data_IF_357392714319
#
_entry.id   IF_357392714319
#
_cell.length_a   1.000
_cell.length_b   1.000
_cell.length_c   1.000
_cell.angle_alpha   90.00
_cell.angle_beta   90.00
_cell.angle_gamma   90.00
#
_symmetry.space_group_name_H-M   'P 1'
#
loop_
_entity.id
_entity.type
_entity.pdbx_description
1 polymer ?
#
# COMPACT_ATOMS: atom_id res chain seq x y z
N UNK A 1 53.98 -14.75 21.85
CA UNK A 1 52.36 -14.88 21.31
C UNK A 1 51.71 -13.89 21.53
N UNK A 2 51.49 -13.51 20.63
CA UNK A 2 50.66 -12.37 20.28
C UNK A 2 49.01 -12.88 19.67
N UNK A 3 47.77 -13.18 20.65
CA UNK A 3 46.73 -13.56 20.33
C UNK A 3 46.03 -12.79 19.66
N UNK A 4 45.57 -12.79 18.53
CA UNK A 4 44.54 -11.76 18.20
C UNK A 4 43.28 -12.33 18.00
N UNK A 5 42.55 -11.00 18.65
CA UNK A 5 40.82 -11.29 19.01
C UNK A 5 40.38 -10.77 17.46
N UNK A 6 39.68 -11.86 16.54
CA UNK A 6 38.57 -11.55 15.60
C UNK A 6 37.52 -11.11 16.21
N UNK A 7 37.60 -9.43 15.85
CA UNK A 7 35.71 -9.29 16.57
C UNK A 7 34.82 -9.75 15.29
N UNK A 8 33.95 -10.21 15.95
CA UNK A 8 32.24 -10.93 15.00
C UNK A 8 31.37 -9.57 15.11
N UNK A 9 31.71 -8.84 14.29
CA UNK A 9 30.19 -7.71 13.76
C UNK A 9 30.07 -7.65 12.73
N UNK A 10 29.03 -8.58 12.26
CA UNK A 10 28.57 -7.99 10.42
C UNK A 10 27.42 -8.82 10.47
N UNK A 11 26.99 -9.73 10.79
CA UNK A 11 26.00 -10.41 10.30
C UNK A 11 24.44 -10.11 10.47
N UNK A 12 24.26 -9.74 11.78
CA UNK A 12 22.99 -9.11 12.64
C UNK A 12 22.41 -8.14 11.90
N UNK A 13 23.19 -6.96 11.77
CA UNK A 13 23.47 -5.33 11.50
C UNK A 13 22.50 -5.79 10.31
N UNK A 14 23.70 -6.44 9.24
CA UNK A 14 22.77 -6.41 7.57
C UNK A 14 21.52 -7.25 7.92
N UNK A 15 21.24 -8.15 8.21
CA UNK A 15 19.95 -8.65 8.38
C UNK A 15 18.62 -7.82 8.73
N UNK A 16 19.11 -6.58 9.52
CA UNK A 16 18.05 -6.01 10.60
C UNK A 16 17.74 -4.86 9.47
N UNK A 17 18.44 -4.30 8.63
CA UNK A 17 18.56 -3.41 7.93
C UNK A 17 17.67 -3.86 6.78
N UNK A 18 18.08 -5.30 5.81
CA UNK A 18 17.21 -5.93 4.61
C UNK A 18 15.99 -6.24 5.31
N UNK A 19 15.63 -6.88 6.70
CA UNK A 19 14.35 -6.56 7.10
C UNK A 19 13.25 -5.54 7.12
N UNK A 20 13.99 -4.50 7.43
CA UNK A 20 13.26 -2.80 7.96
C UNK A 20 13.21 -2.49 5.63
N UNK A 21 14.53 -2.66 5.26
CA UNK A 21 14.44 -2.37 3.73
C UNK A 21 13.02 -3.02 2.90
N UNK A 22 12.78 -4.42 3.14
CA UNK A 22 11.61 -4.89 2.73
C UNK A 22 9.97 -4.73 3.41
N UNK A 23 10.42 -4.29 4.06
CA UNK A 23 9.04 -3.95 5.32
C UNK A 23 8.22 -2.58 4.29
N UNK A 24 9.65 -1.60 4.66
CA UNK A 24 8.74 -0.34 3.77
C UNK A 24 8.75 -0.62 2.02
N UNK A 25 9.35 -1.32 1.19
CA UNK A 25 8.35 -1.62 0.50
C UNK A 25 7.59 -2.59 -0.22
N UNK A 26 7.26 -3.46 0.84
CA UNK A 26 5.63 -3.46 1.24
C UNK A 26 4.75 -2.73 2.25
N UNK A 27 4.99 -2.18 2.31
CA UNK A 27 4.25 -0.87 2.51
C UNK A 27 3.83 0.36 1.61
N UNK A 28 5.03 0.90 1.08
CA UNK A 28 4.83 1.25 -0.29
C UNK A 28 3.95 0.50 -1.19
N UNK A 29 3.98 -0.53 -1.29
CA UNK A 29 3.45 -1.00 -2.17
C UNK A 29 1.46 -1.03 -1.82
N UNK A 30 1.17 -1.40 -0.27
CA UNK A 30 -0.03 -0.43 0.00
C UNK A 30 -0.80 0.71 -0.22
N UNK A 31 0.10 1.54 0.06
CA UNK A 31 -0.01 2.87 -0.04
C UNK A 31 -0.59 2.85 -1.29
N UNK A 32 0.61 2.70 -2.51
CA UNK A 32 0.39 2.41 -3.84
C UNK A 32 -1.34 2.36 -4.01
N UNK A 33 -1.34 1.30 -3.82
CA UNK A 33 -2.73 0.43 -4.30
C UNK A 33 -4.09 0.94 -3.70
N UNK A 34 -3.93 1.61 -2.62
CA UNK A 34 -5.26 2.77 -2.17
C UNK A 34 -4.92 3.97 -2.50
N UNK A 35 -3.90 4.70 -2.34
CA UNK A 35 -3.69 6.41 -2.97
C UNK A 35 -3.03 6.74 -4.08
N UNK A 36 -2.66 5.73 -4.81
CA UNK A 36 -1.69 5.98 -5.90
C UNK A 36 -2.20 5.49 -6.91
N UNK A 37 -1.42 5.83 -7.93
CA UNK A 37 -1.40 5.44 -9.84
C UNK A 37 -0.59 5.00 -10.21
N UNK A 38 -0.65 4.08 -10.93
CA UNK A 38 0.33 3.22 -12.30
C UNK A 38 -0.30 4.02 -13.61
N UNK A 39 0.87 5.10 -14.09
CA UNK A 39 0.39 6.01 -15.26
C UNK A 39 0.79 5.16 -16.71
N UNK A 40 0.42 5.30 -17.60
CA UNK A 40 0.85 5.16 -18.80
C UNK A 40 -0.06 6.37 -19.66
N UNK A 41 0.48 7.52 -20.49
CA UNK A 41 -0.14 8.38 -20.87
C UNK A 41 0.51 8.96 -21.82
N UNK A 42 0.44 10.03 -22.92
CA UNK A 42 1.22 10.41 -23.83
C UNK A 42 1.20 12.00 -23.75
N UNK A 43 2.21 12.21 -24.52
CA UNK A 43 3.29 13.53 -24.66
C UNK A 43 2.26 14.23 -25.92
N UNK A 44 1.34 14.89 -26.59
CA UNK A 44 0.78 15.14 -27.43
C UNK A 44 0.69 14.03 -28.94
N UNK A 45 0.39 13.14 -28.43
CA UNK A 45 0.09 12.29 -29.10
C UNK A 45 1.36 11.79 -30.20
N UNK A 46 2.85 11.91 -29.37
CA UNK A 46 4.07 11.76 -29.92
C UNK A 46 4.70 10.86 -29.20
N UNK A 47 4.86 10.48 -27.54
CA UNK A 47 6.18 10.08 -27.11
C UNK A 47 4.75 9.46 -25.57
N UNK A 48 5.18 8.40 -25.13
CA UNK A 48 4.31 7.89 -24.36
C UNK A 48 5.26 8.49 -22.62
N UNK A 49 4.45 8.56 -21.85
CA UNK A 49 4.90 8.99 -20.40
C UNK A 49 4.20 8.34 -19.65
N UNK A 50 5.32 7.78 -18.29
CA UNK A 50 4.97 6.76 -17.77
C UNK A 50 5.21 7.25 -16.17
N UNK A 51 4.66 6.95 -15.29
CA UNK A 51 4.70 7.67 -13.94
C UNK A 51 3.91 6.69 -12.56
N UNK A 52 4.47 6.58 -11.62
CA UNK A 52 4.12 6.01 -10.66
C UNK A 52 3.73 7.12 -9.39
N UNK A 53 2.64 7.46 -8.94
CA UNK A 53 2.47 8.67 -8.22
C UNK A 53 1.53 7.97 -6.69
N UNK A 54 2.00 8.97 -6.10
CA UNK A 54 1.40 8.38 -4.43
C UNK A 54 0.68 9.87 -4.25
N UNK A 55 -0.47 10.38 -3.95
CA UNK A 55 -0.57 11.47 -3.58
C UNK A 55 -1.40 12.00 -2.31
N UNK A 56 -1.01 12.51 -1.79
CA UNK A 56 -1.82 12.69 0.47
C UNK A 56 -1.63 13.71 0.52
N UNK A 57 -3.20 14.15 1.07
CA UNK A 57 -3.29 15.79 1.79
C UNK A 57 -1.94 16.11 2.17
N UNK A 58 -1.64 17.23 2.72
CA UNK A 58 -0.51 17.44 2.93
C UNK A 58 -0.58 17.69 4.37
N UNK A 59 0.13 16.97 5.37
CA UNK A 59 0.15 17.35 6.45
C UNK A 59 1.97 16.83 7.02
N UNK A 60 2.33 17.57 8.24
CA UNK A 60 4.18 17.37 8.64
C UNK A 60 3.94 15.45 8.43
N UNK A 61 3.18 14.79 8.87
CA UNK A 61 3.10 13.39 9.27
C UNK A 61 3.22 12.59 7.94
N UNK A 62 2.42 13.24 6.95
CA UNK A 62 2.35 12.51 5.49
C UNK A 62 3.50 12.72 4.86
N UNK A 63 4.26 13.75 4.98
CA UNK A 63 5.48 14.44 4.73
C UNK A 63 6.27 13.40 5.13
N UNK A 64 6.83 13.99 6.40
CA UNK A 64 7.85 12.79 7.14
C UNK A 64 7.71 10.99 6.48
N UNK A 65 6.35 10.78 6.87
CA UNK A 65 6.33 9.16 6.16
C UNK A 65 7.30 9.26 4.59
N UNK A 66 6.22 9.98 3.40
CA UNK A 66 7.14 10.03 2.45
C UNK A 66 8.25 10.49 1.95
N UNK A 67 8.87 10.77 3.13
CA UNK A 67 10.58 11.38 3.10
C UNK A 67 11.30 9.84 3.63
N UNK A 68 10.63 9.59 4.89
CA UNK A 68 10.90 8.12 4.91
C UNK A 68 10.97 7.26 3.69
N UNK A 69 10.34 7.10 2.80
CA UNK A 69 9.76 5.95 1.97
C UNK A 69 10.50 6.10 0.60
N UNK A 70 10.68 7.57 0.28
CA UNK A 70 11.88 7.74 -0.20
C UNK A 70 13.49 7.75 -0.13
N UNK A 71 13.59 7.49 1.15
CA UNK A 71 15.33 7.73 1.55
C UNK A 71 15.26 5.70 1.58
N UNK A 72 14.29 5.02 1.90
CA UNK A 72 14.21 3.49 2.40
C UNK A 72 14.18 2.54 0.72
N UNK A 73 13.40 3.19 -0.07
CA UNK A 73 13.56 2.94 -1.32
C UNK A 73 14.93 3.79 -2.02
N UNK A 74 15.40 4.72 -1.63
CA UNK A 74 16.36 5.29 -2.93
C UNK A 74 16.21 5.51 -3.94
N UNK A 75 14.76 5.96 -4.09
CA UNK A 75 14.04 6.59 -5.63
C UNK A 75 12.87 7.14 -4.86
N UNK A 76 12.32 7.87 -6.02
CA UNK A 76 10.93 8.48 -6.18
C UNK A 76 11.19 10.16 -5.73
N UNK A 77 10.76 11.27 -6.79
CA UNK A 77 10.60 12.51 -6.26
C UNK A 77 10.05 13.12 -5.31
N UNK A 78 10.01 13.48 -4.30
CA UNK A 78 8.94 14.42 -3.15
C UNK A 78 8.70 15.56 -3.43
N UNK A 79 7.56 16.08 -3.71
CA UNK A 79 6.93 17.16 -4.11
C UNK A 79 5.70 17.70 -2.73
N UNK A 80 5.91 19.18 -2.61
CA UNK A 80 4.66 19.59 -2.29
C UNK A 80 4.21 20.31 -3.05
N UNK A 81 2.84 20.27 -3.01
CA UNK A 81 2.27 21.26 -4.12
C UNK A 81 0.60 21.34 -4.08
N UNK A 82 -0.29 22.63 -4.16
CA UNK A 82 -1.46 22.74 -3.88
C UNK A 82 -2.05 22.04 -3.02
N UNK A 83 -1.44 22.18 -1.75
CA UNK A 83 -2.12 21.22 -0.40
C UNK A 83 -1.70 19.88 -0.68
N UNK A 84 -1.14 19.02 -1.28
CA UNK A 84 -0.75 17.82 -1.22
C UNK A 84 0.93 17.32 -1.17
N UNK A 85 1.58 16.43 -0.58
CA UNK A 85 2.39 15.58 -0.48
C UNK A 85 2.56 14.94 -1.62
N UNK A 86 3.41 14.73 -2.86
CA UNK A 86 3.38 13.90 -4.21
C UNK A 86 5.00 13.30 -4.05
N UNK A 87 4.82 12.08 -3.58
CA UNK A 87 5.57 10.94 -4.16
C UNK A 87 5.66 10.32 -5.35
N UNK A 88 6.67 10.72 -6.56
CA UNK A 88 6.17 10.63 -8.12
C UNK A 88 7.84 9.99 -8.79
N UNK A 89 7.36 9.27 -9.44
CA UNK A 89 8.76 8.85 -10.23
C UNK A 89 8.32 8.49 -11.78
N UNK A 90 8.77 9.26 -12.60
CA UNK A 90 8.56 9.61 -13.67
C UNK A 90 9.73 9.58 -15.04
N UNK A 91 11.03 9.01 -14.31
CA UNK A 91 12.32 9.49 -14.98
C UNK A 91 12.49 7.82 -15.94
N UNK A 92 12.56 7.57 -16.92
CA UNK A 92 12.45 6.07 -17.55
C UNK A 92 13.51 5.14 -16.89
N UNK A 93 15.09 5.70 -16.92
CA UNK A 93 15.98 4.88 -16.18
C UNK A 93 15.50 4.49 -14.95
N UNK A 94 14.89 5.13 -13.92
CA UNK A 94 14.65 4.73 -12.66
C UNK A 94 13.22 4.02 -12.36
N UNK A 95 12.16 3.79 -13.28
CA UNK A 95 10.87 3.26 -12.82
C UNK A 95 11.56 1.77 -12.91
N UNK A 96 12.71 1.15 -13.64
CA UNK A 96 12.91 -0.23 -13.36
C UNK A 96 12.90 -0.74 -11.79
N UNK A 97 13.78 0.56 -11.23
CA UNK A 97 13.41 0.26 -10.12
C UNK A 97 12.12 -0.29 -8.85
N UNK A 98 11.33 0.53 -9.52
CA UNK A 98 9.97 0.33 -8.86
C UNK A 98 8.96 -0.84 -9.50
N UNK A 99 9.74 -1.32 -10.82
CA UNK A 99 8.98 -2.24 -10.97
C UNK A 99 9.66 -3.55 -10.91
N UNK A 100 10.85 -3.84 -10.34
CA UNK A 100 11.11 -4.72 -9.89
C UNK A 100 10.53 -4.87 -8.08
N UNK A 101 10.08 -3.90 -7.84
CA UNK A 101 9.57 -3.99 -6.58
C UNK A 101 7.98 -4.98 -6.49
N UNK A 102 7.59 -4.25 -7.51
CA UNK A 102 5.87 -5.17 -7.83
C UNK A 102 6.00 -6.26 -8.32
N UNK A 103 7.22 -6.59 -9.58
CA UNK A 103 7.65 -8.06 -9.78
C UNK A 103 7.83 -8.89 -8.83
N UNK A 104 8.97 -8.25 -7.55
CA UNK A 104 9.12 -9.22 -6.56
C UNK A 104 7.99 -9.03 -5.56
N UNK A 105 7.19 -8.67 -4.97
CA UNK A 105 6.10 -8.99 -4.39
C UNK A 105 4.83 -9.01 -5.08
N UNK A 106 4.21 -8.76 -5.90
CA UNK A 106 3.04 -8.36 -6.47
C UNK A 106 2.10 -7.31 -6.09
N UNK A 107 0.78 -6.86 -7.16
CA UNK A 107 -0.07 -5.69 -6.36
C UNK A 107 -1.09 -6.72 -5.90
N UNK A 108 -2.05 -6.87 -5.16
CA UNK A 108 -2.85 -7.62 -4.66
C UNK A 108 -4.56 -7.03 -5.19
N UNK A 109 -5.00 -5.76 -5.31
CA UNK A 109 -5.66 -5.12 -6.20
C UNK A 109 -5.25 -5.81 -7.69
N UNK A 110 -6.79 -5.97 -8.25
CA UNK A 110 -6.86 -6.78 -9.72
C UNK A 110 -6.68 -5.64 -10.61
N UNK A 111 -7.17 -4.17 -10.40
CA UNK A 111 -7.95 -3.11 -10.94
C UNK A 111 -5.82 -2.55 -11.12
N UNK A 112 -5.23 -2.99 -9.91
CA UNK A 112 -3.76 -2.24 -10.31
C UNK A 112 -3.09 -3.16 -10.71
N UNK A 113 -2.83 -4.62 -10.44
CA UNK A 113 -2.47 -5.53 -11.68
C UNK A 113 -2.58 -5.35 -13.01
N UNK A 114 -3.68 -5.00 -13.59
CA UNK A 114 -4.05 -4.61 -14.77
C UNK A 114 -3.46 -3.91 -15.14
N UNK A 115 -3.43 -2.25 -14.83
CA UNK A 115 -2.48 -0.78 -14.51
C UNK A 115 -1.37 -1.02 -14.82
N UNK A 116 -0.43 -2.11 -14.04
CA UNK A 116 0.79 -1.86 -13.65
C UNK A 116 1.10 -3.20 -15.12
N UNK A 117 0.52 -4.49 -15.57
CA UNK A 117 0.47 -5.39 -16.82
C UNK A 117 0.41 -4.16 -17.64
N UNK A 118 -0.53 -3.54 -18.30
CA UNK A 118 -0.53 -2.20 -18.85
C UNK A 118 1.01 -1.58 -19.49
N UNK A 119 1.38 -1.29 -17.92
CA UNK A 119 2.12 -0.31 -17.99
C UNK A 119 3.72 -1.07 -18.27
N UNK A 120 3.76 -2.08 -17.62
CA UNK A 120 4.90 -3.25 -17.93
C UNK A 120 4.88 -3.48 -19.57
N UNK A 121 3.94 -3.74 -19.89
CA UNK A 121 3.78 -4.09 -21.45
C UNK A 121 4.67 -2.75 -22.31
N UNK A 122 3.38 -1.81 -22.14
CA UNK A 122 3.96 -0.69 -23.10
C UNK A 122 5.68 0.03 -22.49
N UNK A 123 6.12 -0.35 -21.27
CA UNK A 123 7.47 0.51 -20.81
C UNK A 123 8.60 -0.74 -21.92
N UNK A 124 8.35 -2.30 -21.46
CA UNK A 124 9.13 -2.91 -22.01
C UNK A 124 9.45 -3.06 -24.07
N UNK A 125 8.29 -3.37 -24.19
CA UNK A 125 7.53 -3.10 -25.86
C UNK A 125 8.32 -1.79 -26.75
N UNK A 126 8.08 -0.77 -25.88
CA UNK A 126 8.22 0.38 -26.60
C UNK A 126 7.21 0.85 -27.52
N UNK A 127 5.71 0.41 -27.29
CA UNK A 127 4.91 0.67 -28.08
C UNK A 127 4.90 2.04 -28.46
N UNK A 128 4.60 2.15 -29.76
CA UNK A 128 3.78 3.50 -30.64
C UNK A 128 2.83 4.21 -30.13
N UNK A 129 2.55 4.89 -30.24
CA UNK A 129 1.27 6.08 -30.07
C UNK A 129 -0.16 5.47 -30.70
N UNK A 130 0.17 4.83 -32.05
CA UNK A 130 -1.02 4.15 -32.59
C UNK A 130 -1.45 2.39 -32.09
N UNK A 131 -0.57 2.05 -31.24
CA UNK A 131 -0.61 0.92 -30.78
C UNK A 131 -1.41 1.00 -28.93
N UNK A 132 -0.77 2.16 -28.67
CA UNK A 132 -1.01 2.42 -27.45
C UNK A 132 -2.64 2.76 -27.55
N UNK A 133 -3.09 3.61 -28.72
CA UNK A 133 -4.36 3.94 -28.74
C UNK A 133 -5.48 3.08 -29.16
N UNK A 134 -4.94 2.07 -29.98
CA UNK A 134 -5.48 0.85 -30.50
C UNK A 134 -6.03 -0.03 -29.05
N UNK A 135 -4.51 -0.15 -28.26
CA UNK A 135 -5.08 -1.11 -27.18
C UNK A 135 -6.21 -0.31 -25.86
N UNK A 136 -6.07 0.96 -25.90
CA UNK A 136 -6.83 1.84 -25.00
C UNK A 136 -8.30 1.53 -25.43
N UNK A 137 -8.39 1.58 -26.59
CA UNK A 137 -9.83 1.42 -27.33
C UNK A 137 -10.69 -0.15 -27.50
N UNK A 138 -9.32 -1.23 -26.98
CA UNK A 138 -10.02 -2.34 -26.57
C UNK A 138 -10.64 -2.51 -24.95
N UNK A 139 -10.19 -1.52 -24.36
CA UNK A 139 -10.24 -1.33 -22.99
C UNK A 139 -9.88 -2.59 -22.10
N UNK A 140 -11.30 -3.43 -21.67
CA UNK A 140 -11.05 -4.72 -20.64
C UNK A 140 -9.97 -5.83 -21.77
N UNK A 141 -10.85 -5.68 -23.33
CA UNK A 141 -10.59 -6.95 -23.92
C UNK A 141 -9.24 -6.55 -24.25
N UNK A 142 -8.28 -6.00 -23.97
CA UNK A 142 -6.82 -6.32 -24.56
C UNK A 142 -6.22 -7.64 -23.72
N UNK A 143 -5.66 -8.73 -24.44
CA UNK A 143 -5.36 -10.13 -24.01
C UNK A 143 -4.55 -10.12 -22.96
N UNK A 144 -3.67 -9.03 -22.50
CA UNK A 144 -2.79 -8.79 -21.71
C UNK A 144 -3.67 -8.53 -20.06
N UNK A 145 -4.85 -9.02 -20.34
CA UNK A 145 -5.54 -9.04 -19.12
C UNK A 145 -6.24 -10.55 -18.68
N UNK A 146 -6.22 -11.26 -19.88
CA UNK A 146 -6.78 -12.32 -19.65
C UNK A 146 -6.63 -13.15 -18.40
N UNK A 147 -5.08 -13.46 -17.91
CA UNK A 147 -4.38 -14.11 -16.76
C UNK A 147 -4.72 -13.37 -15.58
N UNK A 148 -5.44 -11.99 -15.49
CA UNK A 148 -5.75 -11.02 -14.37
C UNK A 148 -7.00 -11.64 -13.68
N UNK A 149 -7.14 -12.35 -12.65
CA UNK A 149 -8.14 -12.61 -11.95
C UNK A 149 -8.21 -12.00 -10.89
N UNK A 150 -9.12 -11.99 -9.98
CA UNK A 150 -9.40 -11.34 -8.60
C UNK A 150 -8.35 -12.81 -7.99
N UNK A 151 -7.51 -12.27 -6.79
CA UNK A 151 -7.37 -13.61 -5.52
C UNK A 151 -8.31 -13.34 -4.94
N UNK A 152 -7.85 -15.01 -4.63
CA UNK A 152 -9.40 -14.83 -3.38
C UNK A 152 -8.94 -14.50 -1.67
N UNK A 153 -9.81 -14.37 -0.96
CA UNK A 153 -9.17 -13.91 0.32
C UNK A 153 -8.46 -14.83 1.07
N UNK A 154 -8.25 -16.45 0.61
CA UNK A 154 -7.48 -17.18 1.48
C UNK A 154 -6.39 -16.75 0.54
N UNK A 155 -5.84 -16.62 -0.58
CA UNK A 155 -5.01 -16.57 -1.39
C UNK A 155 -4.11 -15.41 -1.02
N UNK A 156 -5.07 -14.10 -0.96
CA UNK A 156 -4.34 -13.15 -0.33
C UNK A 156 -3.54 -13.19 0.80
N UNK A 157 -4.32 -14.15 2.26
CA UNK A 157 -3.59 -14.27 3.38
C UNK A 157 -2.37 -14.74 3.30
N UNK A 158 -2.21 -15.73 2.39
CA UNK A 158 -0.48 -16.50 1.79
C UNK A 158 0.44 -15.43 1.33
N UNK A 159 -0.05 -14.67 0.97
CA UNK A 159 1.10 -13.45 0.51
C UNK A 159 2.20 -13.21 1.31
N UNK A 160 3.53 -13.31 1.58
CA UNK A 160 4.26 -12.73 2.69
C UNK A 160 4.63 -11.53 3.22
N UNK A 161 4.10 -11.04 2.24
CA UNK A 161 3.89 -8.95 2.30
C UNK A 161 2.35 -8.66 2.90
N UNK A 162 2.06 -9.66 3.02
CA UNK A 162 0.42 -9.08 3.30
C UNK A 162 0.18 -8.28 4.85
N UNK A 163 1.02 -8.49 5.72
CA UNK A 163 1.05 -7.52 7.10
C UNK A 163 1.75 -6.11 6.54
N UNK A 164 2.96 -5.73 5.88
CA UNK A 164 3.05 -4.89 5.95
C UNK A 164 2.58 -4.06 4.77
N UNK A 165 1.83 -4.76 3.52
CA UNK A 165 1.25 -4.38 2.40
C UNK A 165 -0.45 -3.58 3.19
N UNK A 166 -0.57 -4.44 4.41
CA UNK A 166 -1.74 -4.27 5.08
C UNK A 166 -1.61 -2.95 5.90
N UNK A 167 -0.70 -2.81 6.30
CA UNK A 167 -0.14 -1.28 6.90
C UNK A 167 -0.54 -0.09 6.21
N UNK A 168 0.26 -0.22 4.83
CA UNK A 168 0.43 0.85 3.93
C UNK A 168 -1.42 1.20 3.23
N UNK A 169 -1.74 0.21 3.06
CA UNK A 169 -3.33 -0.05 2.84
C UNK A 169 -4.30 0.70 3.41
N UNK A 170 -4.53 -0.03 4.69
CA UNK A 170 -4.94 1.11 6.17
C UNK A 170 -4.33 2.50 5.94
N UNK A 171 -3.48 2.49 6.03
CA UNK A 171 -2.87 4.42 5.95
C UNK A 171 -3.37 5.33 4.98
N UNK A 172 -3.84 4.43 4.13
CA UNK A 172 -4.82 5.46 2.78
C UNK A 172 -5.88 5.43 3.29
N UNK A 173 -6.51 3.85 3.32
CA UNK A 173 -7.68 3.49 2.94
C UNK A 173 -8.55 3.22 4.52
N UNK A 174 -8.20 2.91 5.56
CA UNK A 174 -8.52 2.71 6.63
C UNK A 174 -8.89 3.79 7.76
N UNK A 175 -9.74 3.85 8.58
CA UNK A 175 -10.73 5.06 9.41
C UNK A 175 -10.49 4.79 10.67
N UNK A 176 -9.90 5.33 11.67
CA UNK A 176 -10.46 4.91 13.06
C UNK A 176 -10.82 6.02 13.46
N UNK A 177 -12.11 5.85 13.44
CA UNK A 177 -12.94 6.50 13.85
C UNK A 177 -13.62 6.83 15.61
N UNK A 178 -12.99 7.73 16.41
CA UNK A 178 -14.17 8.52 17.91
C UNK A 178 -14.66 8.75 17.78
N UNK A 179 -16.50 8.33 17.51
CA UNK A 179 -17.31 9.21 17.36
C UNK A 179 -17.98 10.26 18.38
N UNK A 180 -18.46 11.43 18.12
CA UNK A 180 -19.29 12.10 19.28
C UNK A 180 -20.06 11.03 20.58
N UNK A 181 -20.58 10.53 20.33
CA UNK A 181 -21.19 9.42 21.55
C UNK A 181 -19.91 8.64 22.08
N UNK A 182 -18.83 9.17 21.77
CA UNK A 182 -17.42 8.25 22.56
C UNK A 182 -17.35 6.86 21.74
N UNK A 183 -18.39 6.57 21.08
CA UNK A 183 -18.23 4.88 20.68
C UNK A 183 -17.21 4.61 19.32
N UNK A 184 -16.58 3.77 19.76
CA UNK A 184 -14.72 3.28 18.80
C UNK A 184 -15.66 2.79 17.86
N UNK A 185 -14.90 3.16 16.10
CA UNK A 185 -15.11 2.27 15.36
C UNK A 185 -13.94 2.68 14.06
N UNK A 186 -13.49 0.82 13.84
CA UNK A 186 -12.83 0.46 13.00
C UNK A 186 -13.46 0.49 10.97
N UNK A 187 -13.24 1.28 10.17
CA UNK A 187 -13.74 1.29 8.81
C UNK A 187 -12.85 1.22 8.22
N UNK A 188 -13.07 0.36 6.75
CA UNK A 188 -12.39 0.67 5.64
C UNK A 188 -13.31 0.14 3.88
N UNK A 189 -13.05 0.84 2.92
CA UNK A 189 -13.52 0.94 1.63
C UNK A 189 -12.88 0.36 1.15
N UNK A 190 -13.23 -0.18 -0.08
CA UNK A 190 -12.26 0.15 -1.45
C UNK A 190 -13.20 -0.61 -2.79
N UNK A 191 -13.31 0.14 -3.58
CA UNK A 191 -14.07 -0.04 -4.99
C UNK A 191 -13.42 -0.85 -5.46
N UNK A 192 -14.02 -2.31 -6.16
CA UNK A 192 -14.08 -3.58 -6.66
C UNK A 192 -13.14 -4.44 -5.40
N UNK A 193 -13.16 -4.10 -4.04
CA UNK A 193 -12.49 -4.90 -3.44
C UNK A 193 -12.90 -5.62 -2.37
N UNK A 194 -13.70 -6.32 -2.36
CA UNK A 194 -14.52 -7.20 -2.20
C UNK A 194 -13.74 -8.38 -1.07
N UNK A 195 -12.51 -9.31 -1.99
CA UNK A 195 -11.92 -10.21 -1.72
C UNK A 195 -10.91 -9.97 -0.27
N UNK A 196 -10.32 -8.41 -0.86
CA UNK A 196 -9.67 -7.57 0.06
C UNK A 196 -10.07 -7.60 1.51
N UNK A 197 -11.26 -6.98 1.48
CA UNK A 197 -12.04 -7.11 2.28
C UNK A 197 -12.00 -7.74 3.25
N UNK A 198 -12.63 -8.95 2.53
CA UNK A 198 -12.61 -10.16 2.97
C UNK A 198 -11.66 -10.73 4.11
N UNK A 199 -10.41 -10.43 3.37
CA UNK A 199 -9.07 -11.29 3.67
C UNK A 199 -8.99 -10.03 5.03
N UNK A 200 -9.25 -8.92 4.64
CA UNK A 200 -9.06 -8.13 6.42
C UNK A 200 -10.17 -8.66 7.16
N UNK A 201 -11.40 -8.95 6.83
CA UNK A 201 -12.29 -9.55 7.73
C UNK A 201 -11.62 -10.73 8.49
N UNK A 202 -10.86 -11.52 7.73
CA UNK A 202 -10.50 -12.94 8.14
C UNK A 202 -9.33 -12.81 9.36
N UNK A 203 -8.71 -11.63 8.86
CA UNK A 203 -7.23 -11.42 9.60
C UNK A 203 -7.75 -11.21 10.35
N UNK A 204 -8.10 -10.24 11.21
CA UNK A 204 -9.02 -9.77 12.45
C UNK A 204 -10.39 -10.17 13.02
N UNK A 205 -10.44 -11.40 12.46
CA UNK A 205 -11.71 -12.32 12.78
C UNK A 205 -13.00 -11.30 12.97
N UNK A 206 -13.12 -10.46 12.33
CA UNK A 206 -14.48 -9.07 12.38
C UNK A 206 -15.66 -10.63 11.50
N UNK A 207 -17.08 -9.89 12.65
CA UNK A 207 -18.19 -11.62 12.55
C UNK A 207 -18.88 -10.47 11.08
N UNK A 208 -18.77 -9.05 11.39
CA UNK A 208 -19.36 -7.99 10.94
C UNK A 208 -19.41 -8.18 8.60
N UNK A 209 -20.24 -8.28 8.30
CA UNK A 209 -20.39 -8.84 6.80
C UNK A 209 -19.88 -7.71 6.02
N UNK A 210 -19.13 -7.84 4.92
CA UNK A 210 -18.53 -6.99 4.31
C UNK A 210 -19.81 -6.56 3.19
N UNK A 211 -20.13 -5.34 3.58
CA UNK A 211 -21.27 -4.55 2.44
C UNK A 211 -20.64 -3.74 1.45
N UNK A 212 -22.22 -3.91 0.74
CA UNK A 212 -21.55 -2.95 -0.89
C UNK A 212 -22.71 -1.62 -0.79
N UNK A 213 -22.57 -0.85 -1.11
CA UNK A 213 -23.37 0.51 -2.20
C UNK A 213 -22.64 0.39 -3.66
N UNK A 214 -23.68 -0.26 -4.89
CA UNK A 214 -23.13 -0.08 -5.71
C UNK A 214 -21.45 -1.13 -6.31
N UNK A 215 -20.82 -0.31 -6.13
CA UNK A 215 -19.23 -0.95 -6.61
C UNK A 215 -17.89 -1.19 -5.37
N UNK A 216 -18.84 -0.15 -4.19
CA UNK A 216 -17.66 0.32 -2.74
C UNK A 216 -18.46 -1.01 -2.21
N UNK A 217 -17.19 -1.55 -1.60
CA UNK A 217 -17.16 -2.61 -0.42
C UNK A 217 -16.94 -1.79 0.95
N UNK A 218 -17.29 -1.84 1.76
CA UNK A 218 -17.13 -1.62 3.17
C UNK A 218 -17.31 -2.45 4.26
N UNK A 219 -16.03 -2.73 5.18
CA UNK A 219 -16.26 -3.46 6.67
C UNK A 219 -15.86 -2.45 7.49
N UNK A 220 -16.54 -2.68 8.47
CA UNK A 220 -16.78 -1.84 9.75
C UNK A 220 -16.71 -2.51 10.87
N UNK A 221 -16.00 -2.18 12.20
CA UNK A 221 -16.38 -2.69 13.04
C UNK A 221 -16.44 -1.98 14.64
N UNK A 222 -16.96 -2.05 15.46
CA UNK A 222 -16.97 -1.68 16.67
C UNK A 222 -16.78 -2.53 18.31
N UNK A 223 -16.43 -3.65 17.73
CA UNK A 223 -16.37 -4.95 19.16
C UNK A 223 -15.08 -4.57 19.34
N UNK A 224 -15.15 -4.20 20.91
CA UNK A 224 -14.05 -4.01 21.72
C UNK A 224 -13.15 -5.08 21.25
N UNK A 225 -13.25 -6.05 21.48
CA UNK A 225 -12.06 -7.18 21.47
C UNK A 225 -11.12 -7.42 20.18
N UNK A 226 -11.88 -7.15 18.82
CA UNK A 226 -11.58 -6.79 17.53
C UNK A 226 -11.01 -5.82 17.38
N UNK A 227 -11.08 -4.38 17.72
CA UNK A 227 -10.56 -3.02 17.96
C UNK A 227 -9.05 -3.53 18.82
N UNK A 228 -9.21 -4.09 19.67
CA UNK A 228 -7.79 -4.55 20.62
C UNK A 228 -7.37 -5.35 19.30
N UNK A 229 -7.59 -6.40 18.80
CA UNK A 229 -6.76 -7.39 18.23
C UNK A 229 -6.24 -6.20 16.79
N UNK A 230 -6.90 -5.18 16.21
CA UNK A 230 -6.86 -4.03 15.10
C UNK A 230 -5.08 -3.42 15.86
N UNK A 231 -5.40 -2.80 17.11
CA UNK A 231 -4.31 -2.12 17.53
C UNK A 231 -3.41 -2.83 18.22
N UNK A 232 -3.48 -4.27 18.33
CA UNK A 232 -2.24 -5.21 18.80
C UNK A 232 -1.55 -5.00 17.33
N UNK A 233 -2.17 -5.73 15.58
CA UNK A 233 -1.34 -5.65 14.67
C UNK A 233 -0.69 -4.68 14.63
N UNK A 234 -0.87 -3.18 14.33
CA UNK A 234 -0.68 -2.02 14.07
C UNK A 234 0.70 -1.64 14.92
N UNK A 235 0.82 -2.31 16.23
CA UNK A 235 2.05 -2.01 17.00
C UNK A 235 2.76 -3.03 17.48
N UNK A 236 2.35 -4.34 16.59
CA UNK A 236 3.10 -5.66 16.69
C UNK A 236 4.62 -5.58 15.83
N UNK A 237 5.63 -6.35 16.44
CA UNK A 237 7.11 -5.49 15.99
C UNK A 237 7.38 -7.09 14.86
N UNK A 238 6.56 -7.38 14.42
CA UNK A 238 6.22 -8.40 12.95
C UNK A 238 5.83 -7.25 11.86
N UNK A 239 4.84 -5.90 12.16
CA UNK A 239 4.89 -5.21 10.97
C UNK A 239 5.40 -3.65 11.65
N UNK A 240 5.57 -2.85 10.21
CA UNK A 240 6.24 -1.46 10.31
C UNK A 240 5.35 -0.75 11.28
N UNK A 241 4.27 -1.29 11.10
CA UNK A 241 3.03 -0.47 11.80
C UNK A 241 2.27 0.63 10.33
N UNK A 242 2.10 1.96 11.36
CA UNK A 242 1.40 2.91 11.06
C UNK A 242 2.08 4.27 10.83
N UNK A 243 2.63 5.05 9.89
CA UNK A 243 3.95 6.20 9.81
C UNK A 243 3.10 7.44 9.29
N UNK A 244 2.36 7.54 8.81
CA UNK A 244 2.23 8.94 8.40
C UNK A 244 0.41 9.16 9.24
N UNK A 245 -0.48 10.59 9.27
CA UNK A 245 -1.87 10.79 9.75
C UNK A 245 -2.47 9.63 9.99
N UNK A 246 -2.34 8.81 9.66
CA UNK A 246 -3.38 7.23 9.91
C UNK A 246 -2.59 6.88 11.66
N UNK A 247 -1.33 7.05 11.33
CA UNK A 247 -0.66 6.91 12.71
C UNK A 247 -1.15 7.52 14.07
N UNK A 248 -0.87 8.79 13.85
CA UNK A 248 -1.57 9.95 14.66
C UNK A 248 -3.22 9.93 15.20
N UNK A 249 -3.69 9.44 14.10
CA UNK A 249 -5.62 9.27 14.52
C UNK A 249 -5.60 7.84 15.27
N UNK A 250 -4.81 6.64 15.06
CA UNK A 250 -4.50 5.71 15.33
C UNK A 250 -4.33 5.91 16.87
N UNK A 251 -2.85 6.22 17.17
CA UNK A 251 -2.45 6.94 18.48
C UNK A 251 -3.69 7.18 19.56
N UNK A 252 -4.40 8.16 19.16
CA UNK A 252 -5.03 9.08 19.73
C UNK A 252 -6.52 8.16 19.86
N UNK A 253 -6.53 6.78 18.89
CA UNK A 253 -7.81 6.16 19.11
C UNK A 253 -7.51 5.05 20.13
N UNK A 254 -6.36 4.35 20.17
CA UNK A 254 -5.83 3.71 21.04
C UNK A 254 -6.14 3.89 22.82
N UNK A 255 -5.76 5.42 22.95
CA UNK A 255 -5.53 5.71 24.14
C UNK A 255 -7.46 5.89 24.73
N UNK A 256 -7.85 6.21 24.05
CA UNK A 256 -10.00 5.97 24.47
C UNK A 256 -10.11 4.64 24.08
N UNK A 257 -9.38 3.68 23.67
CA UNK A 257 -9.75 2.23 23.29
C UNK A 257 -9.62 1.65 24.87
N UNK A 258 -8.19 1.70 25.54
CA UNK A 258 -7.57 1.69 26.71
C UNK A 258 -8.27 2.21 27.80
N UNK A 259 -8.66 2.89 27.49
CA UNK A 259 -9.33 3.89 29.04
C UNK A 259 -10.93 3.80 29.24
N UNK A 260 -11.45 3.14 27.92
CA UNK A 260 -12.82 2.57 27.89
C UNK A 260 -12.96 1.11 28.22
N UNK A 261 -11.99 0.70 28.35
CA UNK A 261 -11.79 -1.19 28.49
C UNK A 261 -11.55 -1.45 29.96
N UNK A 262 -10.96 -0.14 31.12
CA UNK A 262 -10.52 -0.33 32.38
C UNK A 262 -12.11 -0.06 32.97
N UNK A 263 -13.24 0.31 32.81
CA UNK A 263 -14.44 0.65 33.11
C UNK A 263 -15.28 -0.93 32.80
#
# INVERSE_FOLDING_TARGET
>A
MKTHNKILCGDSFCQSTAKKESAYKQFFLGLLEGDGSIQVNHWKKRSLQYRIIIKLKYSSANYAMCAQIRNQLGIMNLHIRRGFVILVEDHRAKLPVIMTIIDKYGLLLTHRRKQYAFFKYCYNNRITYSEYAHIKALEQSWFGFESINDYSSDQLLRFSHWPNWLCGFTEAEGCFCIRSNNNLSFSISQKDGYEILTAIKKTFNIPNKVRSTTRVYFLETYAGRILESLCYFYTSPSTIGLLGEKQKQYETFKIVLAYKLKK
#
